data_IF_347830175419
#
_entry.id   IF_347830175419
#
_cell.length_a   1.000
_cell.length_b   1.000
_cell.length_c   1.000
_cell.angle_alpha   90.00
_cell.angle_beta   90.00
_cell.angle_gamma   90.00
#
_symmetry.space_group_name_H-M   'P 1'
#
loop_
_entity.id
_entity.type
_entity.pdbx_description
1 polymer ?
#
# COMPACT_ATOMS: atom_id res chain seq x y z
N UNK A 1 6.91 -16.49 -0.11
CA UNK A 1 6.11 -15.42 0.79
C UNK A 1 5.43 -16.61 2.02
N UNK A 2 6.25 -16.19 3.60
CA UNK A 2 5.86 -17.53 4.87
C UNK A 2 4.56 -17.06 4.93
N UNK A 3 4.00 -17.54 5.66
CA UNK A 3 3.07 -18.03 6.49
C UNK A 3 2.51 -16.34 7.17
N UNK A 4 3.75 -16.49 7.78
CA UNK A 4 4.03 -15.39 9.34
C UNK A 4 4.41 -14.19 8.62
N UNK A 5 5.09 -13.69 7.96
CA UNK A 5 5.27 -12.69 6.70
C UNK A 5 4.03 -12.24 6.10
N UNK A 6 3.00 -13.36 5.43
CA UNK A 6 1.84 -13.05 5.60
C UNK A 6 0.72 -12.29 6.21
N UNK A 7 0.72 -12.51 7.32
CA UNK A 7 0.12 -12.36 8.28
C UNK A 7 0.79 -10.67 9.11
N UNK A 8 2.23 -10.74 9.62
CA UNK A 8 2.56 -9.41 9.99
C UNK A 8 2.28 -8.32 8.66
N UNK A 9 2.72 -8.97 7.53
CA UNK A 9 2.48 -7.67 6.46
C UNK A 9 0.83 -7.14 6.42
N UNK A 10 0.07 -8.30 6.44
CA UNK A 10 -1.48 -7.77 6.72
C UNK A 10 -1.92 -7.13 8.11
N UNK A 11 -1.53 -7.75 8.95
CA UNK A 11 -1.60 -6.44 10.16
C UNK A 11 -1.05 -5.32 10.20
N UNK A 12 0.11 -5.08 9.13
CA UNK A 12 1.04 -3.76 9.65
C UNK A 12 0.01 -2.58 8.07
N UNK A 13 -0.27 -3.50 7.32
CA UNK A 13 -1.45 -2.50 6.02
C UNK A 13 -2.80 -2.14 7.17
N UNK A 14 -3.50 -3.23 7.93
CA UNK A 14 -4.42 -2.74 8.53
C UNK A 14 -4.27 -1.82 9.21
N UNK A 15 -3.49 -1.74 10.09
CA UNK A 15 -3.47 -0.79 11.41
C UNK A 15 -3.08 0.76 10.17
N UNK A 16 -2.20 0.85 9.33
CA UNK A 16 -2.49 2.24 8.22
C UNK A 16 -3.68 1.99 8.02
N UNK A 17 -4.64 1.76 7.56
CA UNK A 17 -6.04 1.17 6.54
C UNK A 17 -7.04 1.90 7.93
N UNK A 18 -6.43 1.42 9.45
CA UNK A 18 -7.41 2.44 10.11
C UNK A 18 -6.94 3.93 10.34
N UNK A 19 -5.79 4.35 10.40
CA UNK A 19 -5.07 5.57 10.45
C UNK A 19 -5.76 6.35 9.87
N UNK A 20 -5.54 6.06 8.62
CA UNK A 20 -5.84 6.56 7.10
C UNK A 20 -7.48 6.89 6.83
N UNK A 21 -8.20 6.21 7.67
CA UNK A 21 -9.65 6.01 7.69
C UNK A 21 -10.57 7.63 8.79
N UNK A 22 -9.54 7.65 9.41
CA UNK A 22 -10.00 9.09 10.51
C UNK A 22 -9.39 10.31 10.07
N UNK A 23 -8.35 10.37 9.09
CA UNK A 23 -7.71 11.46 8.97
C UNK A 23 -8.03 12.97 7.69
N UNK A 24 -8.91 12.10 6.86
CA UNK A 24 -9.67 12.80 6.02
C UNK A 24 -8.64 13.31 4.67
N UNK A 25 -7.45 13.33 4.57
CA UNK A 25 -6.18 13.37 3.82
C UNK A 25 -6.10 12.43 2.93
N UNK A 26 -7.26 12.02 1.87
CA UNK A 26 -6.70 10.67 1.70
C UNK A 26 -6.16 10.72 -0.27
N UNK A 27 -5.40 11.33 -0.46
CA UNK A 27 -4.86 10.86 -1.40
C UNK A 27 -4.83 9.74 -2.35
N UNK A 28 -4.89 8.66 -1.87
CA UNK A 28 -5.51 7.01 -2.25
C UNK A 28 -7.38 7.60 -2.29
N UNK A 29 -7.42 6.64 -3.38
CA UNK A 29 -9.25 6.70 -3.44
C UNK A 29 -9.95 6.20 -2.61
N UNK A 30 -11.10 7.06 -2.13
CA UNK A 30 -12.21 6.56 -1.09
C UNK A 30 -12.37 5.23 -1.33
N UNK A 31 -12.39 4.47 -2.79
CA UNK A 31 -12.65 3.25 -2.55
C UNK A 31 -11.87 2.20 -2.26
N UNK A 32 -10.54 2.38 -2.29
CA UNK A 32 -9.67 1.66 -1.64
C UNK A 32 -10.28 1.55 0.18
N UNK A 33 -11.25 2.40 0.65
CA UNK A 33 -11.63 2.25 2.06
C UNK A 33 -13.03 1.41 2.47
N UNK A 34 -13.07 0.76 0.91
CA UNK A 34 -14.17 -0.47 1.31
C UNK A 34 -14.07 -1.17 1.86
N UNK A 35 -13.01 -1.96 1.13
CA UNK A 35 -12.33 -3.39 2.33
C UNK A 35 -11.09 -3.51 2.07
N UNK A 36 -10.35 -4.31 2.61
CA UNK A 36 -8.67 -4.94 2.59
C UNK A 36 -8.51 -5.09 1.36
N UNK A 37 -8.94 -5.97 0.85
CA UNK A 37 -8.96 -6.63 -0.62
C UNK A 37 -8.82 -5.00 -1.66
N UNK A 38 -9.85 -4.09 -1.11
CA UNK A 38 -9.72 -3.14 -2.22
C UNK A 38 -8.55 -1.79 -2.03
N UNK A 39 -8.50 -2.13 -0.91
CA UNK A 39 -6.95 -1.19 -0.19
C UNK A 39 -6.16 -1.77 -1.00
N UNK A 40 -5.62 -3.15 -0.91
CA UNK A 40 -4.35 -4.13 -1.70
C UNK A 40 -4.77 -3.60 -3.00
N UNK A 41 -5.90 -4.06 -3.62
CA UNK A 41 -5.90 -3.58 -5.38
C UNK A 41 -5.11 -2.12 -5.77
N UNK A 42 -5.77 -0.92 -4.79
CA UNK A 42 -5.90 0.56 -5.35
C UNK A 42 -3.96 0.56 -5.18
N UNK A 43 -3.55 0.55 -3.64
CA UNK A 43 -2.08 0.65 -3.30
C UNK A 43 -1.72 -0.03 -4.69
N UNK A 44 -1.86 -1.28 -4.97
CA UNK A 44 -0.79 -1.79 -6.22
C UNK A 44 -1.07 -0.83 -7.13
N UNK A 45 -2.15 -0.62 -7.92
CA UNK A 45 -2.77 0.47 -9.18
C UNK A 45 -1.35 1.47 -8.98
N UNK A 46 -1.43 1.71 -7.49
CA UNK A 46 -0.59 3.17 -7.21
C UNK A 46 1.01 2.52 -7.13
N UNK A 47 1.17 2.07 -7.19
CA UNK A 47 2.52 1.51 -6.95
C UNK A 47 3.30 1.00 -8.20
N UNK A 48 2.20 0.74 -9.33
CA UNK A 48 2.76 0.27 -10.70
C UNK A 48 2.35 1.57 -11.58
N UNK A 49 1.42 2.42 -11.30
CA UNK A 49 1.43 3.60 -11.90
C UNK A 49 1.83 5.06 -11.55
N UNK A 50 1.93 5.11 -10.42
CA UNK A 50 2.05 6.80 -9.90
C UNK A 50 3.40 6.51 -8.55
N UNK A 51 4.61 5.08 -8.72
CA UNK A 51 5.56 4.93 -7.70
C UNK A 51 6.30 5.90 -7.26
N UNK A 52 6.22 7.24 -7.34
CA UNK A 52 7.08 8.57 -7.03
C UNK A 52 5.99 8.93 -6.04
N UNK A 53 4.53 8.93 -6.39
CA UNK A 53 3.47 9.73 -5.60
C UNK A 53 3.45 8.74 -4.11
N UNK A 54 3.00 7.78 -4.41
CA UNK A 54 2.93 6.42 -3.69
C UNK A 54 3.90 6.52 -2.06
N UNK A 55 5.00 6.55 -3.03
CA UNK A 55 6.73 6.66 -1.99
C UNK A 55 6.20 7.85 -1.34
N UNK A 56 6.00 8.69 -1.38
CA UNK A 56 6.18 10.37 -0.97
C UNK A 56 5.30 10.16 0.05
N UNK A 57 3.99 9.81 -0.34
CA UNK A 57 2.62 10.16 0.74
C UNK A 57 2.69 8.64 1.44
N UNK A 58 3.23 7.83 1.20
CA UNK A 58 3.04 6.49 1.94
C UNK A 58 4.17 5.69 1.63
N UNK A 59 5.78 6.03 2.47
CA UNK A 59 6.92 5.52 1.86
C UNK A 59 6.72 3.70 2.87
N UNK A 60 6.09 4.06 3.76
CA UNK A 60 6.41 2.53 4.14
C UNK A 60 5.42 1.21 3.69
N UNK A 61 3.68 1.78 2.97
CA UNK A 61 3.46 0.87 2.21
C UNK A 61 3.55 0.61 0.93
N UNK A 62 5.34 1.67 0.12
CA UNK A 62 5.64 1.53 -0.91
C UNK A 62 6.77 0.45 -1.02
N UNK A 63 7.62 0.47 0.45
CA UNK A 63 8.65 -0.43 0.39
C UNK A 63 7.80 -2.36 0.91
N UNK A 64 6.80 -2.12 1.74
CA UNK A 64 6.46 -3.32 1.92
C UNK A 64 5.69 -4.09 0.80
N UNK A 65 5.44 -3.56 -0.37
CA UNK A 65 4.87 -3.31 -1.81
C UNK A 65 6.13 -3.74 -2.44
N UNK A 66 7.38 -2.96 -3.03
CA UNK A 66 8.59 -3.31 -2.94
C UNK A 66 9.09 -4.99 -2.14
N UNK A 67 8.58 -5.46 -1.51
CA UNK A 67 8.99 -6.49 -0.84
C UNK A 67 7.96 -7.46 -1.10
N UNK A 68 6.88 -7.19 -1.50
CA UNK A 68 5.82 -8.40 -1.67
C UNK A 68 6.39 -8.83 -3.59
N UNK A 69 6.13 -7.58 -4.33
CA UNK A 69 6.55 -8.20 -5.71
C UNK A 69 7.84 -8.53 -6.26
N UNK A 70 8.69 -7.96 -5.14
CA UNK A 70 10.23 -8.08 -5.45
C UNK A 70 10.69 -7.29 -6.18
N UNK A 71 9.86 -6.01 -6.54
CA UNK A 71 10.71 -5.12 -8.14
C UNK A 71 10.45 -3.75 -6.74
N UNK A 72 11.48 -2.71 -7.60
CA UNK A 72 11.39 -1.78 -7.52
C UNK A 72 10.54 -0.34 -8.27
N UNK A 73 9.31 -0.25 -8.80
CA UNK A 73 8.81 0.31 -9.55
C UNK A 73 9.38 1.70 -9.96
N UNK A 74 10.20 2.69 -8.81
CA UNK A 74 10.83 3.56 -9.20
C UNK A 74 11.68 3.22 -10.40
N UNK A 75 12.86 2.42 -10.13
CA UNK A 75 13.69 2.34 -10.61
C UNK A 75 13.40 1.55 -12.15
N UNK A 76 12.29 1.32 -12.50
CA UNK A 76 11.76 0.50 -13.84
C UNK A 76 11.22 2.18 -14.96
N UNK A 77 10.99 3.39 -14.16
CA UNK A 77 10.80 4.26 -15.10
C UNK A 77 11.65 5.49 -14.78
#
# INVERSE_FOLDING_TARGET
MDEKMRNEWKKTILEKYKELNHSHHIFIDSYALTNEAEFFAVISEYFFMQPKKLKLHYPIIYDELKKFYKIDTIKLI
#
